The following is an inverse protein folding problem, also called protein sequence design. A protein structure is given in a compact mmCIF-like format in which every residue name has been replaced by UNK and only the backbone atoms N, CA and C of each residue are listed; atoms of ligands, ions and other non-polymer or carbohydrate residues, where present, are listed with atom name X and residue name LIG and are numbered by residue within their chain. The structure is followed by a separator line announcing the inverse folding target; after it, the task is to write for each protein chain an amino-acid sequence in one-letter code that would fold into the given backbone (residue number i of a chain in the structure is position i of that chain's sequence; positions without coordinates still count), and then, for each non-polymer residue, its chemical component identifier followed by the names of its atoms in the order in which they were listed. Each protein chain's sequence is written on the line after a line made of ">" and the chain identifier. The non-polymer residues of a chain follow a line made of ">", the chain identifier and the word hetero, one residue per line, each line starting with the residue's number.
data_IF_742867874373
#
_entry.id   IF_742867874373
#
_cell.length_a   1.000
_cell.length_b   1.000
_cell.length_c   1.000
_cell.angle_alpha   90.00
_cell.angle_beta   90.00
_cell.angle_gamma   90.00
#
_symmetry.space_group_name_H-M   'P 1'
#
loop_
_entity.id
_entity.type
_entity.pdbx_description
1 polymer ?
#
# COMPACT_ATOMS: atom_id res chain seq x y z
N UNK A 1 -16.63 -12.76 8.88
CA UNK A 1 -16.12 -11.39 8.13
C UNK A 1 -17.04 -9.87 9.00
N UNK A 2 -16.15 -8.55 9.59
CA UNK A 2 -16.97 -8.00 10.40
C UNK A 2 -17.66 -7.00 9.12
N UNK A 3 -18.38 -6.32 9.81
CA UNK A 3 -19.58 -5.76 9.07
C UNK A 3 -18.96 -5.09 8.60
N UNK A 4 -19.94 -4.33 7.07
CA UNK A 4 -18.96 -3.74 5.90
C UNK A 4 -17.49 -4.30 4.96
N UNK A 5 -16.82 -5.25 5.64
CA UNK A 5 -16.38 -6.06 4.79
C UNK A 5 -16.48 -7.03 3.99
N UNK A 6 -16.29 -7.10 2.49
CA UNK A 6 -16.42 -8.07 1.64
C UNK A 6 -15.86 -9.64 1.70
N UNK A 7 -17.16 -10.99 1.57
CA UNK A 7 -16.44 -11.63 1.82
C UNK A 7 -16.05 -11.98 0.49
N UNK A 8 -14.65 -12.71 0.26
CA UNK A 8 -14.55 -13.27 -0.72
C UNK A 8 -13.56 -14.52 -0.50
N UNK A 9 -13.65 -15.82 -0.89
CA UNK A 9 -13.01 -16.66 -0.04
C UNK A 9 -11.66 -17.11 -1.39
N UNK A 10 -11.54 -16.92 -2.53
CA UNK A 10 -10.71 -16.98 -4.16
C UNK A 10 -9.61 -15.78 -3.30
N UNK A 11 -10.29 -14.86 -3.24
CA UNK A 11 -9.57 -13.55 -2.90
C UNK A 11 -8.59 -13.75 -1.60
N UNK A 12 -9.28 -14.01 -0.35
CA UNK A 12 -8.60 -14.76 0.54
C UNK A 12 -7.03 -15.65 0.55
N UNK A 13 -7.60 -17.14 -0.32
CA UNK A 13 -6.62 -17.58 -0.67
C UNK A 13 -5.25 -17.31 -1.29
N UNK A 14 -5.31 -16.38 -2.32
CA UNK A 14 -4.24 -15.65 -3.17
C UNK A 14 -3.66 -14.98 -2.01
N UNK A 15 -4.24 -14.21 -0.97
CA UNK A 15 -3.73 -13.26 -0.76
C UNK A 15 -2.66 -14.59 0.55
N UNK A 16 -3.03 -15.57 1.00
CA UNK A 16 -2.64 -16.31 1.66
C UNK A 16 -1.40 -16.81 1.24
N UNK A 17 -1.55 -16.87 -0.19
CA UNK A 17 -0.48 -17.84 -0.82
C UNK A 17 0.64 -16.27 -1.66
N UNK A 18 -0.15 -15.20 -1.66
CA UNK A 18 1.27 -14.45 -2.17
C UNK A 18 2.10 -13.77 -0.42
N UNK A 19 1.76 -14.27 1.06
CA UNK A 19 2.09 -13.64 1.95
C UNK A 19 3.26 -14.75 2.13
N UNK A 20 3.13 -16.58 1.64
CA UNK A 20 4.25 -17.27 1.43
C UNK A 20 5.20 -17.25 0.71
N UNK A 21 4.91 -16.36 -0.52
CA UNK A 21 5.80 -16.71 -1.60
C UNK A 21 7.24 -16.37 -1.50
N UNK A 22 8.16 -17.54 -1.76
CA UNK A 22 9.29 -17.49 -1.68
C UNK A 22 10.19 -16.39 -2.58
N UNK A 23 9.69 -17.00 -4.27
CA UNK A 23 10.48 -15.88 -4.95
C UNK A 23 9.95 -14.62 -5.22
N UNK A 24 10.36 -13.48 -5.68
CA UNK A 24 9.98 -12.05 -5.91
C UNK A 24 8.76 -12.13 -7.43
N UNK A 25 9.15 -13.23 -8.72
CA UNK A 25 8.63 -13.83 -9.72
C UNK A 25 7.28 -13.98 -9.04
N UNK A 26 7.12 -14.88 -8.25
CA UNK A 26 5.43 -15.81 -7.78
C UNK A 26 5.30 -14.76 -7.21
N UNK A 27 5.76 -14.19 -6.19
CA UNK A 27 4.94 -12.82 -5.56
C UNK A 27 4.13 -11.90 -6.65
N UNK A 28 4.84 -11.55 -7.55
CA UNK A 28 4.07 -10.79 -8.92
C UNK A 28 3.16 -11.18 -9.53
N UNK A 29 3.00 -12.38 -9.68
CA UNK A 29 2.23 -13.40 -10.62
C UNK A 29 1.33 -13.39 -9.64
N UNK A 30 1.03 -13.76 -8.46
CA UNK A 30 -0.11 -14.07 -7.41
C UNK A 30 -0.29 -12.35 -7.15
N UNK A 31 0.15 -10.97 -6.97
CA UNK A 31 -0.20 -9.78 -7.12
C UNK A 31 -1.53 -9.89 -8.41
N UNK A 32 -0.84 -10.01 -9.62
CA UNK A 32 -1.94 -9.73 -10.96
C UNK A 32 -3.16 -10.47 -10.43
N UNK A 33 -2.88 -11.79 -10.16
CA UNK A 33 -4.42 -12.87 -9.63
C UNK A 33 -4.81 -11.95 -8.77
N UNK A 34 -4.51 -11.21 -8.24
CA UNK A 34 -5.32 -10.91 -6.92
C UNK A 34 -6.29 -9.82 -7.36
N UNK A 35 -5.09 -8.37 -8.18
CA UNK A 35 -5.77 -7.86 -9.05
C UNK A 35 -6.79 -7.71 -10.01
N UNK A 36 -6.79 -9.28 -10.78
CA UNK A 36 -7.63 -9.15 -11.31
C UNK A 36 -9.37 -10.01 -10.91
N UNK A 37 -9.17 -10.92 -9.35
CA UNK A 37 -10.10 -10.96 -8.94
C UNK A 37 -10.85 -9.54 -7.76
N UNK A 38 -10.01 -8.51 -7.63
CA UNK A 38 -10.60 -7.70 -7.22
C UNK A 38 -10.98 -7.22 -8.07
N UNK A 39 -11.11 -7.25 -9.25
CA UNK A 39 -11.76 -5.94 -10.16
C UNK A 39 -13.31 -6.78 -11.05
N UNK A 40 -12.68 -8.25 -10.73
CA UNK A 40 -14.39 -9.13 -10.99
C UNK A 40 -15.53 -9.02 -9.75
N UNK A 41 -15.21 -9.08 -8.68
CA UNK A 41 -16.38 -8.67 -7.49
C UNK A 41 -16.08 -7.10 -7.17
N UNK A 42 -15.16 -6.45 -7.16
CA UNK A 42 -15.22 -4.69 -7.17
C UNK A 42 -15.91 -4.48 -6.02
N UNK A 43 -14.72 -4.68 -4.96
CA UNK A 43 -15.19 -4.78 -3.51
C UNK A 43 -14.82 -3.93 -3.06
N UNK A 44 -14.60 -2.54 -3.46
CA UNK A 44 -14.25 -1.12 -3.62
C UNK A 44 -14.06 -0.45 -4.63
N UNK A 45 -14.77 1.16 -4.95
CA UNK A 45 -14.36 1.43 -6.15
C UNK A 45 -12.90 2.62 -5.63
N UNK A 46 -11.80 2.38 -6.25
CA UNK A 46 -10.69 3.36 -6.25
C UNK A 46 -11.03 4.72 -7.26
N UNK A 47 -11.13 5.89 -6.61
CA UNK A 47 -11.84 7.28 -7.01
C UNK A 47 -10.15 7.77 -7.00
N UNK A 48 -8.98 7.82 -6.64
CA UNK A 48 -7.80 8.12 -7.29
C UNK A 48 -6.58 8.10 -6.56
N UNK A 49 -5.52 8.83 -6.07
CA UNK A 49 -4.21 8.12 -5.34
C UNK A 49 -4.34 10.16 -4.86
N UNK A 50 -3.30 9.35 -4.08
CA UNK A 50 -2.71 11.08 -3.26
C UNK A 50 -1.61 10.81 -2.96
N UNK A 51 -0.74 11.80 -3.33
CA UNK A 51 0.39 12.03 -2.57
C UNK A 51 0.16 13.25 -1.81
N UNK A 52 1.34 12.65 -0.16
CA UNK A 52 1.95 13.53 0.65
C UNK A 52 2.34 14.60 0.24
N UNK A 53 2.06 15.38 0.51
CA UNK A 53 2.73 17.29 0.19
C UNK A 53 3.11 17.74 1.35
N UNK A 54 4.34 17.99 1.71
CA UNK A 54 4.32 19.03 3.01
C UNK A 54 5.39 20.17 2.66
N UNK A 55 4.54 21.09 3.04
CA UNK A 55 5.71 22.49 2.84
C UNK A 55 6.53 22.86 4.41
N UNK A 56 7.37 23.25 4.10
CA UNK A 56 8.72 23.27 4.89
C UNK A 56 9.41 25.02 5.04
N UNK A 57 10.08 25.08 5.77
CA UNK A 57 10.75 26.51 5.66
C UNK A 57 11.63 26.57 4.98
N UNK A 58 12.25 27.51 4.49
CA UNK A 58 13.54 27.20 3.75
C UNK A 58 15.06 27.25 4.36
N UNK A 59 15.02 27.47 6.00
CA UNK A 59 16.21 27.31 6.68
C UNK A 59 15.82 26.24 7.51
N UNK A 60 15.60 25.41 7.24
CA UNK A 60 15.15 23.57 7.15
C UNK A 60 15.85 22.66 6.79
N UNK A 61 17.41 22.12 7.22
CA UNK A 61 18.02 21.07 6.34
C UNK A 61 17.55 19.15 7.40
N UNK A 62 17.77 18.48 6.65
CA UNK A 62 17.81 16.70 7.09
C UNK A 62 16.29 16.53 6.83
N UNK A 63 15.23 17.07 6.51
CA UNK A 63 14.21 16.52 5.90
C UNK A 63 14.31 14.88 4.93
N UNK A 64 13.56 14.18 5.64
CA UNK A 64 13.62 13.29 5.58
C UNK A 64 12.56 12.33 4.23
N UNK A 65 12.17 11.93 3.48
CA UNK A 65 11.10 11.82 2.28
C UNK A 65 10.65 10.31 2.56
N UNK A 66 10.13 10.22 3.54
CA UNK A 66 9.46 8.86 4.33
C UNK A 66 8.30 9.08 4.38
N UNK A 67 7.22 7.97 4.12
CA UNK A 67 6.12 7.90 4.74
C UNK A 67 5.51 8.49 5.74
N UNK A 68 6.09 7.88 6.90
CA UNK A 68 5.83 8.88 8.19
C UNK A 68 7.06 9.74 8.96
N UNK A 69 6.88 10.95 9.33
CA UNK A 69 7.08 11.81 9.95
C UNK A 69 9.03 11.40 10.75
N UNK A 70 9.71 11.91 10.24
CA UNK A 70 10.90 11.60 11.20
C UNK A 70 12.06 12.92 11.03
N UNK A 71 11.58 13.19 12.23
CA UNK A 71 12.51 14.37 12.48
C UNK A 71 14.03 13.72 13.34
N UNK A 72 14.46 12.92 12.96
CA UNK A 72 15.58 12.74 14.20
C UNK A 72 17.10 13.30 13.12
N UNK A 73 17.13 13.63 12.48
CA UNK A 73 18.38 14.30 11.46
C UNK A 73 17.43 15.93 11.01
N UNK A 74 16.92 16.47 11.48
CA UNK A 74 16.41 17.81 10.99
C UNK A 74 16.22 18.98 11.92
N UNK A 75 17.08 20.27 10.90
CA UNK A 75 17.88 21.08 12.28
C UNK A 75 17.72 22.65 11.55
N UNK A 76 17.49 23.57 11.95
CA UNK A 76 17.31 25.02 11.69
C UNK A 76 19.29 25.40 11.00
N UNK A 77 18.77 25.99 10.15
CA UNK A 77 20.07 26.27 8.96
C UNK A 77 20.35 27.72 9.49
#
# INVERSE_FOLDING_TARGET
>A
PWFGWPKDDQLEALRAKWIKAESLEGRKKLAAEIQKRAFEVVPYIPTGQWTQMTAYRKNLKGIINAPAFLMWNVEKT
#
